data_IF_031576550545
#
_entry.id   IF_031576550545
#
_cell.length_a   1.000
_cell.length_b   1.000
_cell.length_c   1.000
_cell.angle_alpha   90.00
_cell.angle_beta   90.00
_cell.angle_gamma   90.00
#
_symmetry.space_group_name_H-M   'P 1'
#
loop_
_entity.id
_entity.type
_entity.pdbx_description
1 polymer ?
#
# COMPACT_ATOMS: atom_id res chain seq x y z
N UNK A 1 -0.10 13.24 21.67
CA UNK A 1 1.28 13.33 21.90
C UNK A 1 2.31 13.48 20.62
N UNK A 2 3.18 14.66 20.62
CA UNK A 2 4.03 14.85 19.04
C UNK A 2 5.30 13.75 19.24
N UNK A 3 5.14 12.39 18.96
CA UNK A 3 6.13 11.97 19.35
C UNK A 3 7.26 12.36 18.23
N UNK A 4 8.60 12.97 18.46
CA UNK A 4 9.53 13.16 17.96
C UNK A 4 9.67 11.73 17.19
N UNK A 5 9.48 11.22 15.66
CA UNK A 5 10.20 9.96 15.18
C UNK A 5 11.66 9.94 15.14
N UNK A 6 12.48 11.16 15.49
CA UNK A 6 13.62 10.32 16.21
C UNK A 6 14.00 9.98 17.24
N UNK A 7 13.01 10.10 17.95
CA UNK A 7 13.23 9.56 19.82
C UNK A 7 12.69 8.40 19.56
N UNK A 8 11.72 8.08 18.90
CA UNK A 8 11.50 6.13 19.31
C UNK A 8 12.48 5.44 19.46
N UNK A 9 13.43 5.72 18.96
CA UNK A 9 14.58 4.31 19.44
C UNK A 9 14.58 2.90 18.11
N UNK A 10 14.07 2.91 17.41
CA UNK A 10 14.27 2.34 16.28
C UNK A 10 14.97 2.75 14.89
N UNK A 11 15.91 2.42 14.12
CA UNK A 11 16.56 2.63 13.42
C UNK A 11 16.03 2.09 12.17
N UNK A 12 15.66 2.50 11.15
CA UNK A 12 14.89 2.44 10.14
C UNK A 12 15.60 2.40 8.53
N UNK A 13 15.40 0.88 8.11
CA UNK A 13 16.24 0.73 6.65
C UNK A 13 14.78 0.18 6.15
N UNK A 14 14.84 0.95 4.62
CA UNK A 14 13.86 0.68 3.99
C UNK A 14 14.51 0.06 2.20
N UNK A 15 14.30 -1.32 2.36
CA UNK A 15 15.20 -2.01 1.55
C UNK A 15 14.14 -1.83 -0.21
N UNK A 16 13.38 -1.41 -0.23
CA UNK A 16 12.16 -1.24 -1.48
C UNK A 16 11.78 0.55 -1.18
N UNK A 17 12.80 1.32 -1.64
CA UNK A 17 12.36 2.26 -1.90
C UNK A 17 12.39 3.05 -3.50
N UNK A 18 11.75 3.34 -4.16
CA UNK A 18 11.36 2.88 -5.65
C UNK A 18 12.00 4.81 -5.78
N UNK A 19 12.60 4.69 -6.65
CA UNK A 19 13.24 5.63 -7.27
C UNK A 19 12.56 5.73 -8.79
N UNK A 20 12.05 7.01 -9.34
CA UNK A 20 11.43 6.79 -11.08
C UNK A 20 11.61 7.93 -11.61
N UNK A 21 12.08 7.91 -12.30
CA UNK A 21 12.52 8.70 -13.41
C UNK A 21 11.12 9.66 -14.12
N UNK A 22 11.63 10.98 -14.68
CA UNK A 22 10.32 11.72 -15.64
C UNK A 22 10.58 10.82 -16.49
N UNK A 23 9.17 10.32 -16.81
CA UNK A 23 8.44 9.66 -18.13
C UNK A 23 8.07 10.52 -19.20
N UNK A 24 7.96 12.07 -18.97
CA UNK A 24 8.05 13.16 -20.26
C UNK A 24 6.64 12.90 -20.90
N UNK A 25 7.42 12.59 -22.05
CA UNK A 25 6.85 12.37 -23.64
C UNK A 25 6.24 10.59 -23.21
N UNK A 26 6.92 9.89 -22.32
CA UNK A 26 6.32 8.05 -22.78
C UNK A 26 5.27 8.13 -22.11
N UNK A 27 4.70 9.12 -21.35
CA UNK A 27 3.65 8.86 -20.48
C UNK A 27 1.99 8.33 -21.03
N UNK A 28 2.27 9.14 -22.75
CA UNK A 28 1.37 8.60 -23.39
C UNK A 28 1.68 7.63 -24.15
N UNK A 29 2.23 6.74 -23.58
CA UNK A 29 2.42 5.25 -24.27
C UNK A 29 1.39 4.10 -23.80
N UNK A 30 0.82 3.48 -24.32
CA UNK A 30 -0.44 2.68 -24.08
C UNK A 30 0.00 1.34 -23.00
N UNK A 31 1.46 1.13 -22.89
CA UNK A 31 1.57 0.31 -21.73
C UNK A 31 2.18 1.07 -20.50
N UNK A 32 2.61 2.39 -20.50
CA UNK A 32 2.56 2.93 -19.50
C UNK A 32 1.75 3.27 -18.80
N UNK A 33 0.43 3.90 -19.84
CA UNK A 33 -1.23 4.07 -19.26
C UNK A 33 -2.10 2.93 -18.27
N UNK A 34 -1.49 1.12 -18.94
CA UNK A 34 -2.03 0.31 -18.47
C UNK A 34 -1.32 0.09 -17.16
N UNK A 35 0.17 0.07 -17.04
CA UNK A 35 0.97 0.39 -15.97
C UNK A 35 0.34 1.20 -14.75
N UNK A 36 -0.02 1.95 -15.10
CA UNK A 36 -1.25 3.72 -14.03
C UNK A 36 -2.03 2.97 -13.68
N UNK A 37 -3.15 2.31 -14.44
CA UNK A 37 -3.86 1.39 -14.14
C UNK A 37 -4.28 0.93 -12.75
N UNK A 38 -2.82 -0.37 -12.99
CA UNK A 38 -2.62 -1.49 -12.42
C UNK A 38 -2.26 -0.20 -10.92
N UNK A 39 -1.49 -0.01 -10.62
CA UNK A 39 -1.05 1.19 -9.72
C UNK A 39 -2.21 1.38 -8.62
N UNK A 40 -2.96 2.31 -9.62
CA UNK A 40 -4.15 2.81 -8.60
C UNK A 40 -5.23 1.35 -8.51
N UNK A 41 -5.33 0.74 -9.33
CA UNK A 41 -5.99 -0.68 -8.55
C UNK A 41 -5.42 -1.12 -7.65
N UNK A 42 -4.08 -1.13 -7.20
CA UNK A 42 -3.02 -1.96 -5.96
C UNK A 42 -3.25 -0.81 -4.73
N UNK A 43 -3.47 0.53 -5.14
CA UNK A 43 -2.93 1.73 -4.17
C UNK A 43 -4.14 1.51 -3.45
N UNK A 44 -5.73 1.55 -4.02
CA UNK A 44 -6.88 1.55 -3.49
C UNK A 44 -7.38 0.75 -2.86
N UNK A 45 -7.11 -0.85 -3.10
CA UNK A 45 -7.55 -1.74 -1.78
C UNK A 45 -6.59 -1.31 -0.42
N UNK A 46 -4.99 -1.27 -0.67
CA UNK A 46 -3.90 -0.91 0.46
C UNK A 46 -4.64 0.20 1.44
N UNK A 47 -4.99 1.18 0.38
CA UNK A 47 -5.57 2.41 1.29
C UNK A 47 -7.44 2.73 1.76
N UNK A 48 -7.67 1.76 1.24
CA UNK A 48 -9.32 1.02 1.41
C UNK A 48 -9.27 1.50 3.06
N UNK A 49 -9.95 2.62 3.57
CA UNK A 49 -10.62 2.85 4.64
C UNK A 49 -9.76 4.11 5.54
N UNK A 50 -8.32 4.19 4.59
CA UNK A 50 -7.44 5.59 4.84
C UNK A 50 -8.26 6.50 4.54
N UNK A 51 -7.93 8.24 5.30
CA UNK A 51 -8.31 9.49 4.99
C UNK A 51 -8.36 9.78 3.51
N UNK A 52 -9.38 10.32 3.16
CA UNK A 52 -9.59 10.75 1.33
C UNK A 52 -8.61 11.85 1.08
N UNK A 53 -7.30 12.10 1.89
CA UNK A 53 -6.13 12.90 1.12
C UNK A 53 -5.34 11.88 0.91
N UNK A 54 -5.16 10.98 1.91
CA UNK A 54 -4.02 9.63 1.58
C UNK A 54 -4.71 9.03 0.29
N UNK A 55 -6.16 9.09 -0.48
CA UNK A 55 -6.48 8.37 -1.47
C UNK A 55 -6.18 8.78 -2.70
N UNK A 56 -6.05 10.81 -2.18
CA UNK A 56 -6.00 11.71 -3.10
C UNK A 56 -4.26 11.72 -3.67
N UNK A 57 -3.21 10.84 -2.81
CA UNK A 57 -1.98 11.37 -3.14
C UNK A 57 -1.77 10.60 -3.97
N UNK A 58 -2.48 9.70 -4.67
CA UNK A 58 -2.02 8.46 -6.08
C UNK A 58 -2.55 9.75 -7.27
N UNK A 59 -1.91 10.64 -7.61
CA UNK A 59 -2.01 11.08 -9.10
C UNK A 59 -0.69 10.53 -9.57
N UNK A 60 -0.98 9.94 -10.82
CA UNK A 60 0.18 9.35 -11.71
C UNK A 60 1.06 10.02 -11.96
N UNK A 61 0.96 11.95 -12.19
CA UNK A 61 1.98 12.47 -12.21
C UNK A 61 2.89 12.88 -10.89
N UNK A 62 2.81 12.87 -10.25
CA UNK A 62 2.81 12.45 -8.28
C UNK A 62 4.76 12.35 -8.51
N UNK A 63 4.21 10.33 -9.21
CA UNK A 63 5.09 9.76 -8.93
C UNK A 63 6.38 10.20 -9.72
N UNK A 64 6.20 10.75 -10.99
CA UNK A 64 7.02 11.26 -11.65
C UNK A 64 8.31 12.32 -10.91
N UNK A 65 7.49 12.90 -10.34
CA UNK A 65 8.28 13.62 -9.22
C UNK A 65 9.51 13.24 -8.23
N UNK A 66 9.71 11.65 -8.11
CA UNK A 66 10.25 11.13 -7.01
C UNK A 66 11.93 11.02 -7.91
N UNK A 67 11.93 11.41 -8.68
CA UNK A 67 13.30 11.85 -9.10
C UNK A 67 14.24 12.58 -8.68
N UNK A 68 13.87 13.41 -7.92
CA UNK A 68 14.38 14.20 -6.92
C UNK A 68 15.09 13.43 -5.56
N UNK A 69 16.24 13.11 -5.25
CA UNK A 69 16.23 12.34 -4.18
C UNK A 69 16.10 13.47 -2.86
N UNK A 70 16.45 14.71 -2.77
CA UNK A 70 15.75 15.39 -1.91
C UNK A 70 14.52 15.30 -1.30
N UNK A 71 13.69 14.88 -2.36
CA UNK A 71 11.69 14.61 -2.17
C UNK A 71 11.99 13.47 -1.31
N UNK A 72 12.56 12.13 -1.58
CA UNK A 72 12.91 11.17 -0.77
C UNK A 72 13.38 11.42 0.51
N UNK A 73 14.49 12.01 0.50
CA UNK A 73 15.28 12.60 1.74
C UNK A 73 14.28 13.48 2.85
N UNK A 74 13.48 14.63 2.33
CA UNK A 74 12.78 15.09 2.86
C UNK A 74 11.59 14.06 3.52
N UNK A 75 11.03 12.98 2.73
CA UNK A 75 10.07 12.28 3.38
C UNK A 75 10.87 11.09 4.33
N UNK A 76 12.00 10.64 4.42
CA UNK A 76 12.68 9.95 5.34
C UNK A 76 12.70 10.87 6.70
N UNK A 77 13.34 12.37 6.07
CA UNK A 77 13.23 12.83 7.22
C UNK A 77 11.73 13.16 8.59
N UNK A 78 11.04 13.01 7.36
CA UNK A 78 9.80 13.50 8.41
C UNK A 78 9.31 12.16 8.87
N UNK A 79 9.87 11.15 8.44
CA UNK A 79 9.22 9.95 9.21
C UNK A 79 10.05 9.18 10.24
N UNK A 80 11.36 9.67 10.09
CA UNK A 80 12.21 8.84 10.99
C UNK A 80 12.89 8.11 10.27
N UNK A 81 12.94 7.69 8.75
CA UNK A 81 13.79 6.72 8.57
C UNK A 81 14.98 7.03 7.99
N UNK A 82 16.16 6.04 8.69
CA UNK A 82 17.55 6.70 8.61
C UNK A 82 18.34 5.88 7.12
N UNK A 83 17.56 4.98 6.72
CA UNK A 83 18.46 5.06 5.31
C UNK A 83 17.37 4.38 4.48
N UNK A 84 16.91 4.60 2.88
CA UNK A 84 16.77 3.87 2.07
C UNK A 84 17.50 3.12 1.07
N UNK A 85 17.07 2.41 0.63
CA UNK A 85 17.39 1.03 -0.59
C UNK A 85 16.70 2.01 -1.86
N UNK A 86 17.77 2.35 -2.65
CA UNK A 86 17.38 3.12 -3.61
C UNK A 86 16.73 2.15 -4.71
N UNK A 87 15.61 1.69 -5.18
CA UNK A 87 15.13 0.87 -5.84
C UNK A 87 14.74 1.00 -7.20
N UNK A 88 15.76 1.59 -8.82
CA UNK A 88 14.97 1.95 -9.84
C UNK A 88 14.24 0.58 -10.41
N UNK A 89 13.00 1.25 -11.19
CA UNK A 89 12.08 0.46 -11.91
C UNK A 89 12.50 0.45 -12.91
N UNK A 90 12.86 -0.75 -13.78
CA UNK A 90 13.51 -1.00 -15.03
C UNK A 90 12.29 -1.93 -15.65
N UNK A 91 11.44 -1.80 -15.66
CA UNK A 91 10.44 -2.91 -16.25
C UNK A 91 10.76 -3.22 -17.47
N UNK A 92 12.01 -3.71 -18.05
CA UNK A 92 12.13 -3.61 -19.79
C UNK A 92 11.43 -5.26 -20.24
N UNK A 93 9.92 -4.31 -20.23
CA UNK A 93 9.34 -4.91 -21.16
C UNK A 93 9.43 -5.77 -22.39
N UNK A 94 8.90 -7.05 -22.18
CA UNK A 94 8.19 -7.80 -23.37
C UNK A 94 7.55 -7.30 -24.59
N UNK A 95 7.36 -6.14 -24.56
CA UNK A 95 6.34 -4.78 -25.15
C UNK A 95 7.29 -3.54 -25.45
N UNK A 96 8.30 -3.58 -24.94
CA UNK A 96 9.64 -2.92 -25.43
C UNK A 96 9.47 -1.27 -25.38
N UNK A 97 8.83 -0.78 -24.14
CA UNK A 97 9.14 0.45 -24.08
C UNK A 97 8.29 0.81 -22.57
N UNK A 98 7.15 -0.01 -22.29
CA UNK A 98 6.57 -0.07 -21.50
C UNK A 98 6.68 0.27 -19.21
N UNK A 99 7.45 0.73 -19.31
CA UNK A 99 7.92 1.30 -17.34
C UNK A 99 9.54 1.46 -17.35
N UNK A 100 10.49 1.60 -18.29
CA UNK A 100 11.33 1.95 -17.65
C UNK A 100 11.93 3.66 -17.19
N UNK A 101 11.52 3.22 -15.87
CA UNK A 101 10.67 4.86 -14.97
C UNK A 101 12.19 5.47 -14.59
N UNK A 102 13.41 4.51 -14.04
CA UNK A 102 14.95 4.96 -14.35
C UNK A 102 15.96 4.21 -14.27
N UNK A 103 16.76 3.93 -14.73
CA UNK A 103 18.10 3.03 -14.72
C UNK A 103 18.61 2.58 -13.43
N UNK A 104 19.58 1.87 -13.07
CA UNK A 104 20.85 1.34 -12.25
C UNK A 104 21.67 3.33 -11.62
N UNK A 105 22.38 3.50 -13.20
CA UNK A 105 22.84 4.59 -13.08
C UNK A 105 22.26 5.98 -12.64
N UNK A 106 20.80 5.58 -12.41
CA UNK A 106 20.10 7.06 -12.09
C UNK A 106 19.81 7.20 -10.56
N UNK A 107 19.74 5.65 -10.37
CA UNK A 107 19.58 5.67 -8.83
C UNK A 107 20.96 5.75 -8.27
N UNK A 108 21.80 4.65 -8.52
CA UNK A 108 23.50 5.77 -8.40
C UNK A 108 23.90 6.79 -8.53
N UNK A 109 23.36 8.23 -9.26
CA UNK A 109 23.66 9.37 -9.40
C UNK A 109 22.93 9.88 -7.69
N UNK A 110 21.64 9.52 -7.75
CA UNK A 110 20.90 9.73 -6.41
C UNK A 110 21.74 9.26 -5.23
N UNK A 111 22.00 7.93 -5.30
CA UNK A 111 22.54 7.51 -3.90
C UNK A 111 24.22 8.41 -3.75
N UNK A 112 24.48 9.05 -4.75
CA UNK A 112 25.87 9.95 -4.78
C UNK A 112 25.94 10.76 -4.07
N UNK A 113 24.67 11.84 -3.59
CA UNK A 113 24.16 12.54 -3.30
C UNK A 113 24.28 13.01 -1.76
N UNK A 114 23.77 11.89 -1.26
CA UNK A 114 23.56 11.35 0.21
C UNK A 114 23.80 9.68 0.59
N UNK A 115 25.42 9.57 0.29
CA UNK A 115 25.95 8.60 0.64
C UNK A 115 25.84 7.67 1.92
N UNK A 116 25.40 8.84 3.12
CA UNK A 116 24.91 7.92 4.23
C UNK A 116 23.73 8.07 4.44
N UNK A 117 22.85 8.28 3.72
CA UNK A 117 21.82 8.19 3.77
C UNK A 117 20.47 6.90 2.54
N UNK A 118 21.31 6.48 1.43
CA UNK A 118 20.93 6.36 0.42
C UNK A 118 21.75 4.98 -0.27
N UNK A 119 21.39 3.44 -0.24
CA UNK A 119 21.90 2.81 -0.66
C UNK A 119 21.96 2.08 -1.81
N UNK A 120 22.52 1.74 -3.06
CA UNK A 120 21.99 1.12 -4.44
C UNK A 120 21.52 0.07 -3.68
N UNK A 121 20.58 -0.38 -4.57
CA UNK A 121 19.56 -1.58 -4.63
C UNK A 121 19.15 -1.90 -6.39
N UNK A 122 20.37 -2.51 -7.55
CA UNK A 122 20.57 -2.42 -8.46
C UNK A 122 19.25 -3.58 -9.00
N UNK A 123 18.52 -3.46 -9.94
CA UNK A 123 17.36 -3.71 -10.73
C UNK A 123 18.06 -4.96 -11.75
N UNK A 124 18.46 -5.97 -11.16
CA UNK A 124 18.79 -6.98 -12.32
C UNK A 124 18.18 -7.23 -13.48
N UNK A 125 16.31 -7.61 -13.28
CA UNK A 125 15.60 -8.09 -14.31
C UNK A 125 15.67 -7.48 -15.78
N UNK A 126 15.43 -7.95 -16.21
CA UNK A 126 15.33 -9.69 -16.65
C UNK A 126 16.44 -10.41 -16.85
N UNK A 127 16.46 -11.45 -15.95
CA UNK A 127 18.01 -12.32 -15.88
C UNK A 127 18.14 -12.96 -17.01
N UNK A 128 17.13 -13.79 -17.32
CA UNK A 128 17.24 -14.75 -18.71
C UNK A 128 17.03 -14.34 -19.82
N UNK A 129 16.62 -13.28 -20.00
CA UNK A 129 15.99 -12.53 -21.22
C UNK A 129 16.75 -11.72 -21.33
N UNK A 130 18.06 -10.98 -20.75
CA UNK A 130 18.88 -10.20 -21.25
C UNK A 130 20.18 -11.23 -21.24
N UNK A 131 19.88 -12.52 -20.92
CA UNK A 131 21.59 -13.40 -20.76
C UNK A 131 21.94 -13.54 -19.34
N UNK A 132 22.11 -14.38 -18.61
CA UNK A 132 22.79 -14.49 -16.80
C UNK A 132 24.01 -14.42 -16.63
N UNK A 133 24.70 -14.52 -18.43
CA UNK A 133 26.47 -13.73 -17.66
C UNK A 133 26.26 -12.31 -17.98
N UNK A 134 25.28 -11.57 -18.39
CA UNK A 134 25.53 -10.32 -18.30
C UNK A 134 24.74 -9.22 -16.79
N UNK A 135 23.67 -10.28 -16.62
CA UNK A 135 23.07 -10.35 -15.20
C UNK A 135 24.21 -10.22 -14.14
N UNK A 136 25.30 -11.63 -14.23
CA UNK A 136 26.21 -11.50 -13.40
C UNK A 136 27.39 -10.59 -13.22
N UNK A 137 27.96 -10.39 -14.82
CA UNK A 137 28.82 -9.17 -14.74
C UNK A 137 27.94 -8.06 -14.16
N UNK A 138 26.80 -7.68 -14.37
CA UNK A 138 26.14 -6.24 -14.18
C UNK A 138 26.30 -6.73 -12.34
N UNK A 139 25.78 -7.67 -11.62
CA UNK A 139 25.91 -7.59 -10.31
C UNK A 139 27.34 -7.79 -9.99
N UNK A 140 28.06 -8.09 -10.43
CA UNK A 140 30.07 -8.17 -9.94
C UNK A 140 30.31 -6.39 -10.09
N UNK A 141 29.89 -5.75 -11.16
CA UNK A 141 30.16 -4.46 -11.30
C UNK A 141 29.40 -3.41 -10.40
N UNK A 142 28.33 -3.92 -9.71
CA UNK A 142 27.81 -3.31 -8.47
C UNK A 142 28.48 -3.54 -7.38
N UNK A 143 28.66 -4.76 -7.21
CA UNK A 143 29.80 -5.31 -6.12
C UNK A 143 30.74 -4.19 -6.03
N UNK A 144 31.46 -3.79 -7.18
CA UNK A 144 32.65 -3.32 -6.93
C UNK A 144 32.32 -2.02 -6.62
N UNK A 145 31.52 -1.22 -6.71
CA UNK A 145 30.73 -0.50 -5.78
C UNK A 145 29.93 0.05 -5.03
N UNK A 146 30.59 -1.10 -3.84
CA UNK A 146 29.94 -1.31 -2.68
C UNK A 146 27.92 -1.64 -2.74
N UNK A 147 27.66 -1.94 -3.47
CA UNK A 147 26.25 -2.67 -3.67
C UNK A 147 26.25 -4.05 -2.93
N UNK A 148 25.55 -4.07 -1.98
CA UNK A 148 25.22 -5.74 -1.33
C UNK A 148 23.71 -6.30 -1.55
N UNK A 149 22.93 -5.42 -1.90
CA UNK A 149 21.61 -5.79 -2.30
C UNK A 149 20.92 -5.32 -3.83
N UNK A 150 19.78 -6.34 -3.74
CA UNK A 150 19.98 -6.53 -5.49
C UNK A 150 18.37 -6.88 -5.55
N UNK A 151 17.70 -6.21 -6.41
CA UNK A 151 16.17 -6.69 -7.17
C UNK A 151 16.34 -7.68 -8.22
N UNK A 152 15.59 -8.71 -8.03
CA UNK A 152 15.09 -9.54 -8.84
C UNK A 152 13.47 -9.49 -8.89
N UNK A 153 13.14 -9.31 -10.42
CA UNK A 153 11.70 -8.92 -10.58
C UNK A 153 11.45 -10.03 -11.50
N UNK A 154 10.98 -11.42 -11.24
CA UNK A 154 11.02 -12.55 -12.57
C UNK A 154 9.25 -12.40 -12.87
N UNK A 155 8.26 -11.79 -12.58
CA UNK A 155 7.03 -11.93 -13.04
C UNK A 155 7.44 -11.10 -14.74
N UNK A 156 8.29 -10.74 -15.38
CA UNK A 156 8.70 -10.09 -15.98
C UNK A 156 9.59 -10.94 -16.99
N UNK A 157 10.39 -12.01 -16.48
CA UNK A 157 11.53 -12.72 -17.11
C UNK A 157 11.22 -14.34 -16.78
N UNK A 158 11.04 -15.40 -15.91
CA UNK A 158 10.81 -16.43 -15.60
C UNK A 158 10.82 -17.08 -14.49
N UNK A 159 9.97 -18.21 -14.20
CA UNK A 159 10.44 -19.00 -13.04
C UNK A 159 11.27 -18.62 -11.65
N UNK A 160 11.39 -18.46 -10.56
CA UNK A 160 12.54 -18.32 -9.99
C UNK A 160 12.96 -19.11 -9.66
N UNK A 161 12.89 -20.55 -9.90
CA UNK A 161 13.45 -21.71 -9.95
C UNK A 161 13.88 -22.28 -10.91
N UNK A 162 13.89 -21.54 -12.22
CA UNK A 162 14.38 -22.04 -13.52
C UNK A 162 15.80 -21.98 -13.48
N UNK A 163 16.57 -23.61 -14.05
CA UNK A 163 17.38 -23.84 -13.85
C UNK A 163 18.78 -23.25 -14.37
N UNK A 164 18.20 -22.07 -15.37
CA UNK A 164 18.88 -21.71 -16.34
C UNK A 164 19.22 -20.29 -14.73
N UNK A 165 18.46 -20.42 -14.52
CA UNK A 165 19.56 -19.32 -13.54
C UNK A 165 20.27 -19.33 -12.52
N UNK A 166 20.56 -21.22 -12.25
CA UNK A 166 21.28 -21.26 -10.96
C UNK A 166 22.82 -21.05 -11.30
N UNK A 167 23.59 -20.64 -12.46
CA UNK A 167 25.26 -20.24 -12.26
C UNK A 167 24.35 -18.31 -11.58
N UNK A 168 23.69 -17.99 -12.01
CA UNK A 168 23.24 -16.96 -11.25
C UNK A 168 23.70 -16.70 -9.64
N UNK A 169 22.08 -17.70 -9.31
CA UNK A 169 22.51 -18.04 -7.43
C UNK A 169 23.55 -18.40 -7.17
N UNK A 170 24.44 -19.35 -7.97
CA UNK A 170 25.78 -19.55 -7.36
C UNK A 170 26.65 -18.32 -7.31
N UNK A 171 27.28 -17.47 -8.24
CA UNK A 171 27.25 -16.36 -7.99
C UNK A 171 27.20 -15.26 -7.14
N UNK A 172 26.12 -15.32 -7.03
CA UNK A 172 25.37 -14.16 -5.35
C UNK A 172 25.68 -14.74 -4.58
N UNK A 173 25.80 -15.98 -4.02
CA UNK A 173 25.72 -17.03 -3.03
C UNK A 173 27.77 -16.45 -3.04
N UNK A 174 28.19 -17.03 -3.80
CA UNK A 174 29.56 -16.79 -3.53
C UNK A 174 30.21 -15.23 -3.04
N UNK A 175 29.43 -14.24 -3.53
CA UNK A 175 30.25 -13.00 -3.64
C UNK A 175 29.29 -12.60 -2.54
N UNK A 176 28.55 -13.31 -1.74
CA UNK A 176 27.75 -13.02 -0.23
C UNK A 176 26.70 -11.52 -0.97
N UNK A 177 26.23 -11.38 -1.99
CA UNK A 177 25.15 -11.07 -2.30
C UNK A 177 24.19 -10.99 -1.46
N UNK A 178 22.55 -9.87 -1.24
CA UNK A 178 21.88 -10.00 -0.81
C UNK A 178 20.33 -10.04 -1.72
N UNK A 179 19.90 -10.62 -2.32
CA UNK A 179 18.74 -10.96 -3.31
C UNK A 179 17.52 -10.59 -2.67
N UNK A 180 16.98 -9.68 -3.25
CA UNK A 180 15.61 -9.04 -3.26
C UNK A 180 14.70 -9.50 -4.17
N UNK A 181 13.79 -10.29 -3.73
CA UNK A 181 12.75 -11.00 -4.79
C UNK A 181 11.33 -10.69 -4.52
N UNK A 182 10.52 -10.29 -5.49
CA UNK A 182 9.55 -10.33 -5.88
C UNK A 182 8.84 -11.30 -5.64
N UNK A 183 7.95 -11.74 -4.73
CA UNK A 183 7.21 -13.12 -4.47
C UNK A 183 5.43 -12.81 -4.26
N UNK A 184 4.44 -13.68 -4.45
CA UNK A 184 2.92 -13.30 -4.38
C UNK A 184 2.70 -13.19 -5.58
N UNK A 185 2.20 -12.01 -5.51
CA UNK A 185 1.15 -11.72 -7.17
C UNK A 185 1.87 -10.49 -7.57
N UNK A 186 2.22 -10.31 -8.92
CA UNK A 186 2.18 -9.23 -9.84
C UNK A 186 0.82 -8.56 -10.61
N UNK A 187 1.00 -7.42 -9.89
CA UNK A 187 -0.47 -6.48 -10.53
C UNK A 187 0.09 -6.22 -11.64
N UNK A 188 1.41 -5.86 -11.74
CA UNK A 188 1.86 -4.71 -12.96
C UNK A 188 1.53 -5.73 -14.25
N UNK A 189 0.78 -5.62 -15.53
CA UNK A 189 0.97 -5.80 -17.00
C UNK A 189 2.38 -5.37 -17.24
N UNK A 190 3.33 -5.81 -17.76
CA UNK A 190 2.91 -7.28 -18.57
C UNK A 190 3.50 -8.65 -17.71
N UNK A 191 3.75 -8.34 -16.09
CA UNK A 191 4.22 -8.99 -15.70
C UNK A 191 3.40 -10.40 -15.29
N UNK A 192 3.92 -11.53 -15.38
CA UNK A 192 3.05 -12.98 -15.01
C UNK A 192 3.49 -13.36 -13.51
N UNK A 193 1.59 -13.30 -12.68
CA UNK A 193 2.06 -13.59 -11.79
C UNK A 193 2.66 -15.35 -11.30
N UNK A 194 2.34 -16.05 -12.04
CA UNK A 194 2.96 -17.41 -12.10
C UNK A 194 4.58 -17.60 -11.67
N UNK A 195 5.63 -16.76 -12.12
CA UNK A 195 6.56 -16.79 -11.89
C UNK A 195 6.79 -15.87 -10.75
N UNK A 196 6.30 -15.58 -9.93
CA UNK A 196 7.05 -15.02 -8.49
C UNK A 196 6.07 -15.59 -7.33
N UNK A 197 5.66 -17.09 -7.24
CA UNK A 197 4.94 -18.21 -6.66
C UNK A 197 5.90 -18.31 -5.83
N UNK A 198 5.51 -18.23 -4.34
CA UNK A 198 7.03 -18.33 -3.35
C UNK A 198 7.21 -19.66 -3.19
N UNK A 199 6.25 -20.48 -3.32
CA UNK A 199 7.17 -21.72 -3.29
C UNK A 199 8.41 -21.96 -4.61
N UNK A 200 8.50 -21.47 -4.88
CA UNK A 200 9.80 -21.59 -5.94
C UNK A 200 10.88 -21.53 -4.94
N UNK A 201 10.51 -20.61 -4.27
CA UNK A 201 11.80 -20.36 -3.73
C UNK A 201 12.48 -21.59 -2.45
N UNK A 202 11.71 -22.38 -2.87
CA UNK A 202 12.31 -24.31 -2.26
C UNK A 202 13.83 -24.78 -2.80
N UNK A 203 13.66 -24.13 -3.95
CA UNK A 203 14.27 -25.14 -4.28
C UNK A 203 15.55 -24.03 -4.62
N UNK A 204 15.63 -22.66 -4.86
CA UNK A 204 16.89 -21.77 -4.55
C UNK A 204 17.21 -21.87 -3.33
N UNK A 205 16.12 -22.14 -2.37
CA UNK A 205 17.04 -21.84 -1.14
C UNK A 205 17.54 -22.89 -0.38
N UNK A 206 17.35 -24.26 -1.27
CA UNK A 206 17.81 -25.29 -0.88
C UNK A 206 18.91 -25.65 -1.08
N UNK A 207 18.96 -25.21 -2.93
CA UNK A 207 20.37 -25.44 -3.24
C UNK A 207 21.52 -24.49 -3.13
N UNK A 208 21.11 -23.28 -2.85
CA UNK A 208 21.72 -22.57 -2.08
C UNK A 208 21.20 -21.66 -0.87
N UNK A 209 22.34 -22.60 0.38
CA UNK A 209 22.23 -22.52 1.51
C UNK A 209 22.41 -20.99 2.25
N UNK A 210 23.43 -20.84 1.88
CA UNK A 210 24.52 -19.97 2.06
C UNK A 210 24.04 -18.28 1.46
N UNK A 211 22.83 -18.06 0.45
CA UNK A 211 22.40 -17.06 -0.49
C UNK A 211 21.48 -16.45 0.78
N UNK A 212 21.49 -15.31 0.69
CA UNK A 212 20.59 -14.25 1.36
C UNK A 212 19.49 -14.17 0.73
N UNK A 213 17.93 -14.93 0.43
CA UNK A 213 16.77 -14.36 -0.28
C UNK A 213 15.50 -13.42 1.07
N UNK A 214 15.53 -12.25 0.29
CA UNK A 214 14.57 -11.58 1.13
C UNK A 214 13.14 -11.45 0.21
N UNK A 215 12.38 -12.49 0.33
CA UNK A 215 11.03 -12.70 -0.24
C UNK A 215 10.15 -10.91 0.04
N UNK A 216 9.79 -9.96 -0.52
CA UNK A 216 9.33 -9.33 -0.90
C UNK A 216 7.37 -9.14 -0.82
N UNK A 217 7.10 -8.16 -0.31
CA UNK A 217 5.53 -8.14 -0.08
C UNK A 217 5.12 -9.74 1.01
N UNK A 218 5.67 -10.12 1.33
CA UNK A 218 5.25 -11.82 2.23
C UNK A 218 4.53 -12.73 1.33
N UNK A 219 4.82 -12.79 0.25
CA UNK A 219 4.28 -13.94 -0.80
C UNK A 219 2.78 -13.44 -0.90
N UNK A 220 2.64 -12.32 -0.69
CA UNK A 220 1.08 -12.14 -0.55
C UNK A 220 0.04 -12.21 -2.29
N UNK A 221 -0.71 -13.37 -1.97
CA UNK A 221 -1.62 -13.64 -0.99
C UNK A 221 -1.47 -15.22 -0.55
N UNK A 222 -0.26 -15.34 -1.24
CA UNK A 222 0.34 -16.40 -0.70
C UNK A 222 1.73 -16.74 0.65
N UNK A 223 1.12 -16.10 1.41
CA UNK A 223 2.12 -15.86 2.72
C UNK A 223 1.77 -17.02 3.52
N UNK A 224 1.54 -18.02 3.76
CA UNK A 224 1.56 -19.56 4.30
C UNK A 224 2.10 -19.65 3.51
N UNK A 225 2.42 -19.81 2.37
CA UNK A 225 3.27 -20.90 1.68
C UNK A 225 5.07 -20.52 1.66
N UNK A 226 4.60 -19.10 1.96
CA UNK A 226 5.95 -18.47 2.18
C UNK A 226 6.68 -18.78 3.71
N UNK A 227 5.89 -18.99 4.64
CA UNK A 227 5.88 -18.57 5.72
C UNK A 227 6.54 -19.93 5.92
N UNK A 228 6.27 -21.25 5.80
CA UNK A 228 6.63 -22.61 5.66
C UNK A 228 8.12 -22.52 4.57
N UNK A 229 8.06 -22.01 3.67
CA UNK A 229 9.35 -21.92 2.79
C UNK A 229 10.75 -21.27 3.56
N UNK A 230 10.29 -20.52 4.05
CA UNK A 230 11.10 -19.96 5.69
C UNK A 230 11.41 -20.51 6.62
N UNK A 231 10.40 -21.17 6.94
CA UNK A 231 10.75 -22.44 8.24
C UNK A 231 11.72 -23.28 7.61
N UNK A 232 11.53 -23.94 6.67
CA UNK A 232 12.42 -24.57 6.16
C UNK A 232 13.80 -24.40 5.64
N UNK A 233 14.04 -23.20 5.25
CA UNK A 233 15.42 -22.56 5.47
C UNK A 233 15.81 -21.12 5.62
N UNK A 234 16.32 -21.39 6.46
CA UNK A 234 17.35 -20.15 7.48
C UNK A 234 17.51 -19.30 6.89
N UNK A 235 18.45 -19.30 5.44
CA UNK A 235 18.72 -18.14 4.69
C UNK A 235 17.12 -17.06 3.84
N UNK A 236 16.20 -17.82 4.13
CA UNK A 236 14.76 -17.04 3.46
C UNK A 236 14.04 -15.78 4.56
N UNK A 237 14.29 -14.57 4.38
CA UNK A 237 13.86 -13.50 5.36
C UNK A 237 12.90 -13.17 4.66
N UNK A 238 11.53 -12.34 5.28
CA UNK A 238 10.02 -11.71 4.80
C UNK A 238 10.17 -10.40 4.69
N UNK A 239 10.06 -9.47 3.49
CA UNK A 239 9.76 -8.19 3.74
C UNK A 239 7.91 -8.38 3.83
N UNK A 240 8.13 -6.87 4.33
CA UNK A 240 6.68 -6.55 4.72
C UNK A 240 6.24 -5.52 3.97
N UNK A 241 7.36 -4.98 3.21
CA UNK A 241 6.78 -4.01 2.10
C UNK A 241 5.64 -3.94 1.37
N UNK A 242 4.99 -3.04 1.09
CA UNK A 242 3.65 -2.81 0.66
C UNK A 242 2.34 -3.17 1.77
N UNK A 243 2.50 -4.08 2.60
CA UNK A 243 1.86 -4.45 3.35
C UNK A 243 1.56 -3.74 4.75
N UNK A 244 2.81 -2.82 4.84
CA UNK A 244 2.81 -2.02 6.06
C UNK A 244 1.42 -1.54 6.31
N UNK A 245 1.14 -0.73 5.91
CA UNK A 245 -0.09 0.29 5.74
C UNK A 245 -1.35 -0.02 6.27
N UNK A 246 -1.65 -1.53 6.08
CA UNK A 246 -2.53 -1.96 6.62
C UNK A 246 -2.65 -2.66 8.19
N UNK A 247 -1.37 -2.04 8.76
CA UNK A 247 -1.54 -1.91 10.06
C UNK A 247 -2.93 -0.81 10.50
N UNK A 248 -2.88 0.07 9.45
CA UNK A 248 -3.66 1.30 10.31
C UNK A 248 -5.03 0.77 9.11
N UNK A 249 -5.24 0.40 8.16
CA UNK A 249 -6.68 0.16 7.19
C UNK A 249 -6.86 -1.01 7.77
N UNK A 250 -6.10 -2.15 8.10
CA UNK A 250 -6.82 -3.61 7.71
C UNK A 250 -5.95 -4.41 9.00
N UNK A 251 -6.29 -3.66 10.17
CA UNK A 251 -4.94 -4.55 11.40
C UNK A 251 -5.86 -5.97 11.81
N UNK A 252 -7.00 -5.98 11.47
CA UNK A 252 -6.80 -7.55 12.18
C UNK A 252 -6.19 -8.89 10.60
N UNK A 253 -6.03 -8.14 9.66
CA UNK A 253 -5.38 -9.21 8.29
C UNK A 253 -3.97 -9.07 8.46
N UNK A 254 -3.48 -7.72 8.84
CA UNK A 254 -2.25 -7.16 8.88
C UNK A 254 -1.61 -7.85 10.21
N UNK A 255 -2.66 -8.46 11.61
CA UNK A 255 -2.30 -9.16 12.38
C UNK A 255 -2.06 -10.46 12.05
N UNK A 256 -2.55 -10.89 11.40
CA UNK A 256 -2.47 -12.15 10.90
C UNK A 256 -1.59 -12.32 10.36
N UNK A 257 -1.11 -11.72 8.97
CA UNK A 257 0.09 -12.24 8.27
C UNK A 257 1.36 -12.05 9.53
N UNK A 258 1.72 -11.06 9.85
CA UNK A 258 2.74 -10.55 10.95
C UNK A 258 2.65 -11.69 12.28
N UNK A 259 1.56 -11.97 13.02
CA UNK A 259 1.44 -13.10 13.47
C UNK A 259 1.93 -14.42 13.06
N UNK A 260 1.21 -14.84 12.09
CA UNK A 260 1.94 -16.22 11.49
C UNK A 260 3.35 -16.44 11.59
N UNK A 261 3.81 -15.19 10.42
CA UNK A 261 5.20 -14.66 10.46
C UNK A 261 6.45 -15.04 11.46
N UNK A 262 5.56 -13.99 12.84
CA UNK A 262 6.49 -14.73 14.32
C UNK A 262 6.32 -15.67 14.40
N UNK A 263 5.22 -16.46 14.44
CA UNK A 263 4.95 -17.89 15.02
C UNK A 263 5.59 -18.61 14.32
N UNK A 264 5.62 -18.73 12.93
CA UNK A 264 6.91 -20.04 11.93
C UNK A 264 8.08 -19.44 11.84
N UNK A 265 8.24 -18.16 11.84
CA UNK A 265 9.82 -17.47 11.41
C UNK A 265 10.54 -17.13 12.24
N UNK A 266 9.45 -16.16 13.28
CA UNK A 266 10.46 -15.49 14.10
C UNK A 266 11.03 -14.08 13.95
N UNK A 267 10.90 -13.34 14.26
CA UNK A 267 11.06 -11.42 14.09
C UNK A 267 12.58 -11.41 13.88
N UNK A 268 13.71 -12.09 13.81
CA UNK A 268 15.12 -12.19 13.62
C UNK A 268 15.43 -12.40 11.96
N UNK A 269 13.82 -12.54 11.11
CA UNK A 269 13.83 -13.05 9.92
C UNK A 269 13.14 -12.21 9.14
N UNK A 270 12.45 -11.25 9.74
CA UNK A 270 11.25 -10.21 9.46
C UNK A 270 11.98 -8.65 8.78
N UNK A 271 11.41 -8.10 8.05
CA UNK A 271 12.01 -7.07 7.52
C UNK A 271 11.04 -5.96 7.35
N UNK A 272 11.32 -5.15 7.36
CA UNK A 272 10.29 -3.64 7.30
C UNK A 272 10.88 -3.03 5.90
N UNK A 273 9.80 -2.91 5.38
CA UNK A 273 10.12 -1.68 4.17
C UNK A 273 8.16 -1.08 3.86
N UNK A 274 8.80 0.01 2.55
CA UNK A 274 7.63 0.80 2.09
C UNK A 274 6.71 0.32 0.91
N UNK A 275 7.87 -0.01 -0.04
CA UNK A 275 7.49 -0.40 -1.81
C UNK A 275 6.81 1.06 -2.15
N UNK A 276 7.72 2.00 -1.86
CA UNK A 276 7.18 3.24 -2.01
C UNK A 276 7.45 3.80 -3.35
N UNK A 277 6.64 4.21 -3.93
CA UNK A 277 7.29 4.81 -5.67
C UNK A 277 7.57 6.33 -4.89
N UNK A 278 8.22 6.39 -4.50
CA UNK A 278 8.14 7.91 -3.94
C UNK A 278 7.54 8.79 -3.73
N UNK A 279 6.23 8.27 -2.66
CA UNK A 279 5.38 8.80 -1.97
C UNK A 279 5.94 9.30 -0.79
N UNK A 280 6.01 10.27 0.13
CA UNK A 280 6.23 10.45 1.42
C UNK A 280 5.23 9.68 2.07
N UNK A 281 3.83 9.80 1.69
CA UNK A 281 2.28 9.39 2.58
C UNK A 281 3.12 8.03 2.22
N UNK A 282 3.18 7.08 1.52
CA UNK A 282 3.85 5.37 1.88
C UNK A 282 4.78 5.11 2.98
N UNK A 283 5.87 6.36 2.82
CA UNK A 283 6.96 6.28 4.02
C UNK A 283 5.94 6.42 4.72
N UNK A 284 4.79 7.29 5.07
CA UNK A 284 4.62 7.97 6.91
C UNK A 284 3.67 6.42 6.73
N UNK A 285 3.16 5.95 6.19
CA UNK A 285 1.78 5.16 6.22
C UNK A 285 2.61 3.37 6.95
N UNK A 286 3.59 3.51 6.12
CA UNK A 286 4.81 2.28 6.73
C UNK A 286 4.91 2.84 7.68
N UNK A 287 5.68 3.65 8.47
CA UNK A 287 6.55 4.08 9.25
C UNK A 287 5.70 4.05 10.55
N UNK A 288 4.71 4.87 10.23
CA UNK A 288 3.69 4.79 11.79
C UNK A 288 3.32 3.83 11.91
N UNK A 289 2.93 3.09 10.77
CA UNK A 289 1.68 1.53 10.99
C UNK A 289 2.10 0.73 11.78
N UNK A 290 3.79 0.02 11.90
CA UNK A 290 4.12 -0.50 12.60
C UNK A 290 4.87 -0.08 14.14
N UNK A 291 5.17 1.54 14.32
CA UNK A 291 5.48 2.16 15.16
C UNK A 291 4.27 1.37 16.64
N UNK A 292 3.29 2.14 16.30
CA UNK A 292 2.29 1.86 17.52
C UNK A 292 1.33 0.29 17.22
N UNK A 293 1.56 -0.71 16.06
CA UNK A 293 0.85 -1.42 15.89
C UNK A 293 1.20 -3.12 16.69
N UNK A 294 0.33 -3.79 17.33
CA UNK A 294 0.50 -4.54 17.96
C UNK A 294 -0.61 -5.45 17.86
N UNK A 295 -0.43 -6.64 17.67
CA UNK A 295 -1.02 -7.69 17.66
C UNK A 295 -2.01 -8.03 18.71
N UNK A 296 -3.32 -7.67 18.11
CA UNK A 296 -4.42 -7.93 19.13
C UNK A 296 -4.81 -8.82 19.93
N UNK A 297 -4.83 -8.81 21.30
CA UNK A 297 -5.24 -10.30 22.32
C UNK A 297 -6.36 -11.17 22.43
N UNK A 298 -6.91 -10.35 21.69
CA UNK A 298 -8.11 -11.69 20.85
C UNK A 298 -7.29 -12.90 19.58
N UNK A 299 -6.54 -12.13 19.19
CA UNK A 299 -5.81 -13.06 17.83
C UNK A 299 -4.58 -13.62 18.61
N UNK A 300 -4.01 -13.29 19.98
CA UNK A 300 -2.85 -13.86 20.32
C UNK A 300 -3.54 -15.09 21.19
N UNK A 301 -4.79 -15.13 21.68
CA UNK A 301 -5.51 -16.37 22.28
C UNK A 301 -5.76 -17.35 21.16
N UNK A 302 -6.84 -16.75 19.93
CA UNK A 302 -7.26 -17.72 19.14
C UNK A 302 -6.37 -18.68 18.01
N UNK A 303 -5.45 -17.84 17.93
CA UNK A 303 -4.16 -18.46 16.81
C UNK A 303 -2.82 -18.70 17.93
N UNK A 304 -2.40 -18.46 18.80
CA UNK A 304 -1.71 -18.66 19.32
C UNK A 304 -0.43 -17.62 18.98
N UNK A 305 -0.35 -16.63 18.73
CA UNK A 305 0.50 -15.58 18.33
C UNK A 305 1.67 -14.74 19.25
N UNK A 306 2.53 -14.47 19.08
CA UNK A 306 3.02 -13.41 19.86
C UNK A 306 2.75 -12.54 20.45
N UNK A 307 2.66 -11.39 21.41
CA UNK A 307 3.01 -10.05 21.09
C UNK A 307 3.79 -9.60 20.66
N UNK A 308 3.93 -8.46 19.78
CA UNK A 308 5.07 -7.98 19.20
C UNK A 308 5.62 -6.83 20.45
N UNK A 309 7.13 -7.00 20.59
CA UNK A 309 7.54 -6.45 21.53
C UNK A 309 8.47 -5.15 20.81
N UNK A 310 9.24 -4.27 21.57
CA UNK A 310 9.88 -3.30 21.35
C UNK A 310 11.29 -3.84 20.63
N UNK A 311 11.59 -4.99 20.98
CA UNK A 311 12.68 -5.59 20.56
C UNK A 311 12.61 -6.37 19.16
N UNK A 312 11.05 -6.71 19.23
CA UNK A 312 10.82 -7.56 17.85
C UNK A 312 10.92 -6.46 16.59
N UNK A 313 10.31 -4.75 17.05
CA UNK A 313 10.31 -4.11 16.27
C UNK A 313 11.81 -3.51 15.85
N UNK A 314 12.81 -3.33 16.74
CA UNK A 314 13.91 -2.99 16.56
C UNK A 314 14.36 -3.78 15.70
N UNK A 315 14.46 -5.58 15.62
CA UNK A 315 14.96 -6.10 14.70
C UNK A 315 14.29 -5.64 12.97
N UNK A 316 13.02 -5.89 13.41
CA UNK A 316 12.10 -5.66 12.05
C UNK A 316 12.62 -4.47 11.48
N UNK A 317 12.25 -3.10 12.17
CA UNK A 317 12.37 -1.78 11.69
C UNK A 317 13.97 -1.57 10.60
N UNK A 318 14.76 -2.02 11.08
CA UNK A 318 16.39 -2.07 10.33
C UNK A 318 17.28 -2.97 11.07
N UNK A 319 17.07 -3.77 12.38
CA UNK A 319 18.41 -4.65 13.06
C UNK A 319 18.62 -5.76 12.20
N UNK A 320 17.35 -6.46 11.12
CA UNK A 320 17.71 -7.64 10.47
C UNK A 320 18.03 -7.13 9.36
N UNK A 321 18.17 -6.12 8.86
CA UNK A 321 18.43 -5.89 6.99
C UNK A 321 19.95 -5.26 7.74
N UNK A 322 19.79 -4.52 8.69
CA UNK A 322 21.23 -3.82 9.06
C UNK A 322 22.71 -4.54 9.38
N UNK A 323 21.74 -5.94 9.60
CA UNK A 323 22.36 -6.95 10.09
C UNK A 323 22.99 -8.08 8.24
N UNK A 324 22.43 -7.72 7.53
CA UNK A 324 22.44 -8.46 6.48
C UNK A 324 23.73 -7.06 5.20
N UNK A 325 23.11 -6.34 5.67
CA UNK A 325 24.08 -5.21 5.16
C UNK A 325 25.42 -4.73 5.52
N UNK A 326 26.13 -5.07 6.37
CA UNK A 326 26.81 -4.92 7.25
C UNK A 326 26.64 -3.34 7.96
N UNK A 327 25.28 -2.68 8.14
CA UNK A 327 25.35 -1.18 8.37
C UNK A 327 25.18 -1.46 10.06
N UNK A 328 25.82 -0.45 11.05
CA UNK A 328 25.51 -0.16 12.16
C UNK A 328 24.41 0.98 11.90
N UNK A 329 23.56 0.48 13.16
CA UNK A 329 22.05 0.62 13.56
C UNK A 329 21.67 0.80 15.06
N UNK A 330 23.29 0.96 15.51
CA UNK A 330 23.33 1.53 17.01
C UNK A 330 23.04 3.32 16.85
N UNK A 331 23.25 3.92 15.79
CA UNK A 331 23.07 5.56 15.31
C UNK A 331 22.53 6.11 14.41
N UNK A 332 21.35 6.90 15.37
CA UNK A 332 20.27 7.15 13.95
C UNK A 332 21.14 8.19 12.67
N UNK A 333 20.56 7.87 11.69
CA UNK A 333 21.46 8.85 10.73
C UNK A 333 20.55 10.04 10.12
N UNK A 334 19.67 10.48 10.75
CA UNK A 334 18.59 11.63 10.83
C UNK A 334 18.81 12.81 11.69
N UNK A 335 17.65 13.41 11.52
CA UNK A 335 16.95 14.16 12.81
C UNK A 335 17.85 15.41 13.55
N UNK A 336 19.14 15.95 12.43
CA UNK A 336 20.13 16.74 13.14
C UNK A 336 19.69 18.18 12.68
N UNK A 337 18.67 18.38 11.45
CA UNK A 337 17.85 19.53 11.05
C UNK A 337 16.87 19.11 9.85
N UNK A 338 15.86 19.07 10.87
CA UNK A 338 14.48 19.20 10.28
C UNK A 338 14.75 20.36 9.54
N UNK A 339 14.53 20.07 7.71
CA UNK A 339 14.79 21.47 7.34
C UNK A 339 13.04 21.41 6.87
N UNK A 340 12.69 22.64 7.81
CA UNK A 340 11.71 23.49 7.85
C UNK A 340 10.77 23.69 6.63
N UNK A 341 9.84 23.83 6.10
CA UNK A 341 8.51 24.29 5.74
C UNK A 341 8.70 24.60 3.94
N UNK A 342 7.98 23.82 3.91
CA UNK A 342 6.80 23.92 3.08
C UNK A 342 6.03 23.06 2.03
N UNK A 343 6.08 21.74 2.88
CA UNK A 343 4.71 20.38 2.78
C UNK A 343 3.78 21.12 4.15
N UNK A 344 2.87 21.90 3.55
CA UNK A 344 1.47 22.30 4.37
C UNK A 344 0.72 21.13 4.98
N UNK A 345 1.34 21.10 6.13
CA UNK A 345 0.99 20.81 7.14
C UNK A 345 -0.48 19.98 7.52
N UNK A 346 -1.83 20.29 7.15
CA UNK A 346 -3.09 19.64 7.51
C UNK A 346 -2.99 18.55 7.14
N UNK A 347 -2.72 17.67 6.32
CA UNK A 347 -2.78 16.38 6.12
C UNK A 347 -2.27 15.47 7.02
N UNK A 348 -1.27 15.90 7.62
CA UNK A 348 -0.33 15.01 8.66
C UNK A 348 -0.95 14.91 9.76
N UNK A 349 -1.50 16.17 10.39
CA UNK A 349 -1.94 16.07 11.68
C UNK A 349 -3.35 15.44 11.81
N UNK A 350 -3.71 15.11 10.91
CA UNK A 350 -5.07 14.30 10.48
C UNK A 350 -4.55 13.18 10.60
N UNK A 351 -3.78 12.67 9.70
CA UNK A 351 -2.95 11.39 10.35
C UNK A 351 -2.76 11.02 11.27
N UNK A 352 -2.45 11.74 12.43
CA UNK A 352 -1.40 11.58 13.85
C UNK A 352 -2.90 11.26 14.43
N UNK A 353 -3.75 12.36 14.19
CA UNK A 353 -5.05 12.64 15.09
C UNK A 353 -5.74 11.49 15.22
N UNK A 354 -6.38 11.02 13.61
CA UNK A 354 -7.00 10.58 13.63
C UNK A 354 -6.72 8.50 13.87
N UNK A 355 -5.52 8.62 13.87
CA UNK A 355 -4.78 7.19 14.38
C UNK A 355 -4.96 7.13 15.96
N UNK A 356 -5.33 8.24 16.41
CA UNK A 356 -4.78 9.17 17.97
C UNK A 356 -7.12 8.71 18.52
N UNK A 357 -7.53 9.26 17.44
CA UNK A 357 -9.01 9.07 17.88
C UNK A 357 -9.56 7.83 17.23
N UNK A 358 -9.01 7.34 16.72
CA UNK A 358 -9.50 6.17 16.58
C UNK A 358 -9.62 4.80 17.78
N UNK A 359 -9.08 5.20 18.85
CA UNK A 359 -8.69 4.60 20.14
C UNK A 359 -9.82 5.19 21.06
N UNK A 360 -10.19 6.08 20.95
CA UNK A 360 -11.31 6.86 21.81
C UNK A 360 -12.57 7.29 21.31
N UNK A 361 -13.36 7.37 20.30
CA UNK A 361 -14.54 7.43 20.20
C UNK A 361 -14.89 5.99 19.51
N UNK A 362 -16.38 5.72 19.42
CA UNK A 362 -17.03 5.15 18.66
C UNK A 362 -17.87 6.22 17.54
N UNK A 363 -16.93 6.70 16.60
CA UNK A 363 -17.47 7.51 14.94
C UNK A 363 -19.01 7.09 14.81
N UNK A 364 -19.46 7.69 15.38
CA UNK A 364 -20.91 7.71 14.81
C UNK A 364 -20.97 8.16 13.48
N UNK A 365 -20.49 7.34 12.08
CA UNK A 365 -20.90 8.31 10.81
C UNK A 365 -21.94 8.68 10.72
N UNK A 366 -22.12 9.64 9.98
CA UNK A 366 -23.18 10.24 10.02
C UNK A 366 -24.09 9.02 8.88
N UNK A 367 -25.28 8.87 9.81
CA UNK A 367 -26.50 7.77 8.90
C UNK A 367 -26.85 8.19 7.99
N UNK A 368 -25.66 7.44 6.88
CA UNK A 368 -25.89 7.43 5.49
C UNK A 368 -27.44 6.60 5.13
N UNK A 369 -27.76 5.66 5.85
CA UNK A 369 -28.96 4.58 5.56
C UNK A 369 -30.18 5.24 6.78
N UNK A 370 -31.47 5.04 6.46
CA UNK A 370 -32.38 5.72 7.28
C UNK A 370 -33.06 4.61 6.51
N UNK A 371 -34.20 4.06 7.59
CA UNK A 371 -35.34 2.83 7.29
C UNK A 371 -36.40 4.13 7.47
N UNK A 372 -36.98 4.00 6.59
CA UNK A 372 -38.45 5.18 6.64
C UNK A 372 -39.86 4.58 6.24
N UNK A 373 -40.92 5.37 7.18
CA UNK A 373 -41.94 4.86 6.82
C UNK A 373 -42.72 6.10 5.53
N UNK A 374 -43.13 4.92 4.22
CA UNK A 374 -43.66 6.15 3.13
C UNK A 374 -45.03 5.82 3.20
N UNK A 375 -46.01 7.05 3.79
CA UNK A 375 -47.57 6.85 3.42
C UNK A 375 -48.10 6.67 2.60
N UNK A 376 -48.69 5.77 1.66
CA UNK A 376 -49.42 5.44 0.68
C UNK A 376 -50.78 5.61 0.57
N UNK A 377 -51.45 5.23 -0.42
CA UNK A 377 -53.12 5.48 -0.32
C UNK A 377 -53.01 4.18 -0.09
N UNK A 378 -52.46 2.81 -0.17
CA UNK A 378 -52.83 1.43 -0.10
C UNK A 378 -52.14 1.21 1.72
N UNK A 379 -52.00 2.44 2.56
CA UNK A 379 -50.85 2.75 3.92
C UNK A 379 -50.21 2.53 3.78
N UNK A 380 -49.19 2.70 5.23
CA UNK A 380 -47.90 2.64 5.37
C UNK A 380 -46.97 1.38 4.89
N UNK A 381 -46.11 2.05 4.28
CA UNK A 381 -44.78 0.84 3.81
C UNK A 381 -44.00 1.44 4.30
N UNK A 382 -42.56 -0.06 4.29
CA UNK A 382 -41.51 0.41 5.21
C UNK A 382 -40.94 0.42 3.39
N UNK A 383 -39.55 1.41 3.53
CA UNK A 383 -38.61 1.90 2.59
C UNK A 383 -37.41 2.31 3.57
N UNK A 384 -35.81 2.39 2.51
CA UNK A 384 -34.66 2.38 3.20
C UNK A 384 -34.45 4.12 2.22
N UNK A 385 -33.72 4.51 2.58
CA UNK A 385 -33.15 5.84 1.85
C UNK A 385 -31.70 6.17 1.99
N UNK A 386 -30.69 5.73 0.67
CA UNK A 386 -29.43 5.78 1.14
C UNK A 386 -29.03 7.08 0.68
N UNK A 387 -28.48 7.97 1.27
CA UNK A 387 -28.24 9.24 0.90
C UNK A 387 -26.63 9.32 0.90
N UNK A 388 -26.05 10.06 0.00
CA UNK A 388 -24.66 10.69 -1.14
C UNK A 388 -24.99 12.06 -0.68
N UNK A 389 -23.83 12.59 0.56
CA UNK A 389 -23.61 14.55 0.10
C UNK A 389 -22.79 14.54 -0.21
N UNK A 390 -22.11 15.62 -1.29
CA UNK A 390 -21.00 15.79 -1.31
C UNK A 390 -20.88 17.24 -1.67
N UNK A 391 -20.87 18.36 -0.78
CA UNK A 391 -20.76 19.77 -0.64
C UNK A 391 -22.47 19.73 -0.34
N UNK A 392 -22.79 20.67 -1.67
CA UNK A 392 -24.30 20.93 -1.30
C UNK A 392 -25.03 20.14 -2.76
N UNK A 393 -24.70 19.10 -2.87
CA UNK A 393 -24.74 18.01 -4.16
C UNK A 393 -24.87 16.76 -3.22
N UNK A 394 -26.44 16.06 -3.95
CA UNK A 394 -27.42 14.63 -3.03
C UNK A 394 -27.40 13.79 -4.07
N UNK A 395 -26.97 13.31 -4.12
CA UNK A 395 -27.50 11.64 -4.49
C UNK A 395 -27.74 10.38 -3.99
N UNK A 396 -28.07 9.35 -4.29
CA UNK A 396 -28.79 8.32 -3.31
C UNK A 396 -29.69 7.38 -3.93
N UNK A 397 -30.17 6.21 -3.29
CA UNK A 397 -31.22 5.48 -3.51
C UNK A 397 -32.26 5.15 -2.23
N UNK A 398 -33.44 5.56 -2.91
CA UNK A 398 -34.68 4.83 -2.20
C UNK A 398 -35.48 3.50 -2.74
N UNK A 399 -35.10 2.83 -1.80
CA UNK A 399 -35.52 1.06 -1.91
C UNK A 399 -36.76 0.89 -1.08
N UNK A 400 -37.61 1.16 -2.39
CA UNK A 400 -39.33 0.62 -2.23
C UNK A 400 -39.91 -0.25 -2.78
N UNK A 401 -41.22 -1.07 -2.37
CA UNK A 401 -42.21 -1.80 -2.77
C UNK A 401 -40.74 -3.20 -3.98
N UNK A 402 -39.80 -3.51 -3.20
CA UNK A 402 -38.79 -4.22 -4.06
C UNK A 402 -37.86 -3.67 -5.09
N UNK A 403 -38.04 -2.35 -5.19
CA UNK A 403 -37.61 -2.02 -5.94
C UNK A 403 -36.25 -0.64 -5.68
N UNK A 404 -35.00 -0.57 -6.09
CA UNK A 404 -34.02 0.44 -6.16
C UNK A 404 -34.25 1.65 -7.14
N UNK A 405 -34.07 2.65 -6.77
CA UNK A 405 -34.53 3.97 -7.21
C UNK A 405 -33.79 4.61 -6.91
N UNK A 406 -32.39 4.79 -8.02
CA UNK A 406 -31.40 5.81 -7.67
C UNK A 406 -32.10 7.32 -8.16
N UNK A 407 -31.26 8.47 -7.54
CA UNK A 407 -31.07 9.53 -8.10
C UNK A 407 -29.56 10.23 -8.10
N UNK A 408 -29.77 11.18 -9.05
CA UNK A 408 -28.67 12.23 -8.88
C UNK A 408 -28.87 13.77 -9.22
N UNK A 409 -27.87 14.40 -9.04
CA UNK A 409 -28.26 15.58 -9.19
C UNK A 409 -29.27 16.69 -7.99
N UNK A 410 -29.51 15.92 -6.80
CA UNK A 410 -30.21 16.88 -5.64
C UNK A 410 -29.64 17.62 -5.42
N UNK A 411 -29.89 18.59 -4.22
CA UNK A 411 -29.62 19.17 -3.50
C UNK A 411 -29.73 19.43 -2.14
N UNK A 412 -28.67 19.33 -1.42
CA UNK A 412 -29.10 19.78 -0.19
C UNK A 412 -28.30 20.88 0.28
N UNK A 413 -29.17 22.40 1.47
CA UNK A 413 -28.77 23.70 1.89
C UNK A 413 -27.81 23.23 3.58
N UNK A 414 -27.18 24.40 3.51
CA UNK A 414 -26.73 24.60 5.07
C UNK A 414 -27.70 23.96 6.18
N UNK A 415 -28.98 24.42 6.05
CA UNK A 415 -30.30 24.53 7.25
C UNK A 415 -30.94 22.73 6.95
N UNK A 416 -30.21 21.85 5.96
CA UNK A 416 -30.61 20.70 6.03
C UNK A 416 -31.73 20.35 4.74
N UNK A 417 -31.85 21.26 4.22
CA UNK A 417 -33.14 21.28 3.17
C UNK A 417 -32.95 20.67 2.35
N UNK A 418 -33.26 19.44 1.52
CA UNK A 418 -33.47 18.07 0.43
C UNK A 418 -34.14 18.62 -0.48
N UNK A 419 -33.50 18.61 -1.65
CA UNK A 419 -34.44 18.53 -2.63
C UNK A 419 -33.91 17.99 -4.19
N UNK A 420 -34.52 17.17 -4.51
CA UNK A 420 -34.10 15.68 -5.77
C UNK A 420 -35.61 15.52 -6.31
N UNK A 421 -35.12 14.85 -7.91
CA UNK A 421 -35.86 14.46 -8.72
C UNK A 421 -35.80 12.80 -8.95
N UNK A 422 -36.56 12.08 -9.85
CA UNK A 422 -36.25 10.61 -10.00
C UNK A 422 -37.71 10.05 -10.83
N UNK A 423 -37.15 8.24 -11.00
CA UNK A 423 -38.56 7.70 -11.43
C UNK A 423 -38.77 6.58 -10.73
N UNK A 424 -39.85 6.30 -9.57
CA UNK A 424 -40.27 5.08 -9.19
C UNK A 424 -40.33 4.02 -10.08
N UNK A 425 -39.82 2.72 -10.08
CA UNK A 425 -40.35 1.85 -10.92
C UNK A 425 -41.46 1.21 -9.80
N UNK A 426 -42.50 0.66 -10.92
CA UNK A 426 -43.67 0.58 -10.43
C UNK A 426 -43.87 -0.96 -10.76
N UNK A 427 -45.22 -1.81 -10.68
CA UNK A 427 -45.52 -2.76 -11.24
C UNK A 427 -46.39 -2.54 -12.69
N UNK A 428 -46.63 -0.65 -12.40
CA UNK A 428 -47.70 -0.06 -13.73
C UNK A 428 -46.75 0.58 -14.84
N UNK A 429 -45.00 0.45 -14.43
CA UNK A 429 -44.21 1.51 -15.52
C UNK A 429 -43.95 2.28 -14.54
N UNK A 430 -42.28 3.58 -14.91
CA UNK A 430 -42.11 4.15 -14.65
C UNK A 430 -42.81 5.67 -13.86
N UNK A 431 -42.66 5.94 -12.93
CA UNK A 431 -43.57 7.27 -12.05
C UNK A 431 -42.65 7.83 -11.17
N UNK A 432 -42.50 9.27 -12.28
CA UNK A 432 -41.39 10.40 -12.22
C UNK A 432 -42.07 11.32 -10.27
N UNK A 433 -40.97 11.67 -9.95
CA UNK A 433 -41.17 12.29 -8.32
C UNK A 433 -40.46 13.13 -8.38
N UNK A 434 -40.64 14.07 -7.62
CA UNK A 434 -40.14 15.23 -7.14
C UNK A 434 -39.68 15.21 -5.59
N UNK A 435 -39.00 14.67 -4.71
CA UNK A 435 -38.47 15.13 -3.11
C UNK A 435 -38.21 16.33 -2.71
N UNK A 436 -38.94 16.79 -1.46
CA UNK A 436 -38.15 18.19 -0.93
C UNK A 436 -38.72 18.14 0.42
N UNK A 437 -37.74 18.24 1.41
CA UNK A 437 -37.87 17.71 2.68
C UNK A 437 -36.51 18.52 3.76
N UNK A 438 -36.14 17.60 4.67
CA UNK A 438 -35.59 17.92 5.24
C UNK A 438 -34.44 16.93 6.01
N UNK A 439 -32.88 16.92 6.18
CA UNK A 439 -32.69 16.18 6.68
C UNK A 439 -31.51 16.45 7.88
N UNK A 440 -32.20 16.48 9.30
CA UNK A 440 -31.43 17.27 10.45
C UNK A 440 -31.79 16.17 11.16
N UNK A 441 -31.11 16.11 12.46
CA UNK A 441 -30.57 15.16 13.50
C UNK A 441 -30.44 14.12 13.50
N UNK A 442 -29.93 13.17 12.15
CA UNK A 442 -29.97 12.06 11.63
C UNK A 442 -31.35 11.38 10.92
N UNK A 443 -32.41 12.45 10.90
CA UNK A 443 -33.99 11.93 10.72
C UNK A 443 -34.08 12.42 9.20
N UNK A 444 -35.10 12.10 8.48
CA UNK A 444 -35.28 12.13 6.84
C UNK A 444 -36.80 12.77 7.36
N UNK A 445 -37.48 13.83 7.06
CA UNK A 445 -38.69 14.38 6.80
C UNK A 445 -39.15 14.53 5.42
N UNK A 446 -39.88 14.25 4.54
CA UNK A 446 -39.83 15.12 3.15
C UNK A 446 -41.37 14.07 2.46
N UNK A 447 -41.66 14.94 1.48
CA UNK A 447 -42.64 14.49 0.72
C UNK A 447 -41.99 14.74 -0.48
N UNK A 448 -42.78 13.11 -1.30
CA UNK A 448 -42.78 13.10 -2.36
C UNK A 448 -44.05 13.17 -3.46
N UNK A 449 -43.76 14.39 -4.33
CA UNK A 449 -44.97 14.77 -5.03
C UNK A 449 -45.05 13.76 -6.30
N UNK A 450 -46.25 13.24 -6.47
CA UNK A 450 -46.28 12.10 -7.63
C UNK A 450 -47.40 12.27 -8.31
N UNK A 451 -47.46 11.85 -9.62
CA UNK A 451 -48.52 11.80 -10.15
C UNK A 451 -50.20 10.79 -9.85
N UNK A 452 -49.72 9.96 -8.61
CA UNK A 452 -50.97 9.83 -7.68
C UNK A 452 -51.08 10.18 -6.79
N UNK A 453 -50.64 11.55 -6.19
CA UNK A 453 -50.55 12.33 -5.37
C UNK A 453 -49.58 12.61 -4.38
N UNK A 454 -49.36 12.73 -2.76
CA UNK A 454 -48.29 13.74 -2.09
C UNK A 454 -48.19 12.23 -1.26
N UNK A 455 -46.98 11.40 -1.36
CA UNK A 455 -46.58 10.71 -0.29
C UNK A 455 -45.36 11.30 0.65
N UNK A 456 -45.60 10.97 2.21
CA UNK A 456 -45.56 11.24 3.02
C UNK A 456 -44.00 10.31 3.30
N UNK A 457 -42.57 10.65 3.66
CA UNK A 457 -41.51 10.52 3.97
C UNK A 457 -40.98 10.54 5.48
N UNK A 458 -40.74 9.62 6.19
CA UNK A 458 -40.48 10.09 7.88
C UNK A 458 -39.63 8.76 7.93
N UNK A 459 -38.60 9.16 8.69
CA UNK A 459 -37.62 8.14 9.80
C UNK A 459 -38.41 7.54 10.75
N UNK A 460 -37.98 6.19 10.60
CA UNK A 460 -38.67 5.68 11.85
C UNK A 460 -37.96 5.87 13.27
#
# INVERSE_FOLDING_TARGET
>A
MNHNVWEDGFFKIDPECHIIGDMGPVNHFPGVQMWWRAIDGIMRPTLQGAPDHLLNMIEPWEMTKSTDPENILRAMDKYGVDAACLLPESMMDTTGYSSRWCTNGDAWKAVQTHPDRFIINPNLSPIKQRGVKNAIWEMEYWMDKRAKIFKYYSPEDTYINDPELWPFYKRAEELGAVLCMHTGFSWVPPGKSKYCHPTQLDDVARDFPELKIVAFHMGYPYSDALNMVALGHPNVYLCLSLLVPWALTAPYKFAHILGEAIRFVGPDRIIWGTDSAGYGAQIGAASVGLLDFQIPEELQWKYGYLPLSDEDKRKIFGGNLGRLLGIDTTKRRGGKKAVHDSLTDNSERIILAKSKEAKREEVILPKNEYEVLISTPMGDQSGTVVLTVDGTSLSGTISFMKSDNTFTGGTIDADGNVSFKGDLKTPLGKMPYTITGSLKDGMISAIAKTEMGDLSIKSK
#
